data_IF_163104261599
#
_entry.id   IF_163104261599
#
_cell.length_a   1.000
_cell.length_b   1.000
_cell.length_c   1.000
_cell.angle_alpha   90.00
_cell.angle_beta   90.00
_cell.angle_gamma   90.00
#
_symmetry.space_group_name_H-M   'P 1'
#
loop_
_entity.id
_entity.type
_entity.pdbx_description
1 polymer ?
#
# COMPACT_ATOMS: atom_id res chain seq x y z
N UNK A 1 -37.56 1.92 -2.89
CA UNK A 1 -36.78 0.68 -2.98
C UNK A 1 -36.27 0.54 -4.33
N UNK A 2 -34.95 0.70 -5.15
CA UNK A 2 -34.73 0.66 -6.72
C UNK A 2 -34.56 -1.00 -6.55
N UNK A 3 -35.73 -1.69 -7.27
CA UNK A 3 -36.18 -2.95 -6.87
C UNK A 3 -35.44 -3.29 -7.81
N UNK A 4 -34.64 -3.47 -8.82
CA UNK A 4 -33.91 -3.89 -10.08
C UNK A 4 -33.16 -3.06 -11.06
N UNK A 5 -31.93 -2.95 -11.20
CA UNK A 5 -31.24 -2.25 -12.14
C UNK A 5 -30.39 -3.03 -13.19
N UNK A 6 -31.20 -2.49 -14.27
CA UNK A 6 -30.51 -3.29 -15.96
C UNK A 6 -29.26 -3.70 -15.65
N UNK A 7 -28.58 -3.07 -15.47
CA UNK A 7 -27.07 -3.46 -15.74
C UNK A 7 -25.94 -3.90 -14.41
N UNK A 8 -26.64 -4.41 -13.33
CA UNK A 8 -26.28 -4.76 -11.91
C UNK A 8 -26.14 -6.37 -12.56
N UNK A 9 -24.82 -6.66 -11.82
CA UNK A 9 -24.26 -8.06 -11.58
C UNK A 9 -25.25 -8.98 -10.87
N UNK A 10 -25.87 -10.06 -11.21
CA UNK A 10 -26.30 -10.99 -10.28
C UNK A 10 -25.40 -11.73 -8.63
N UNK A 11 -24.22 -11.84 -8.93
CA UNK A 11 -23.55 -12.14 -7.84
C UNK A 11 -22.09 -11.08 -8.04
N UNK A 12 -21.67 -10.86 -6.72
CA UNK A 12 -20.15 -10.34 -6.58
C UNK A 12 -18.82 -10.82 -6.05
N UNK A 13 -18.32 -10.88 -6.44
CA UNK A 13 -16.69 -11.83 -5.96
C UNK A 13 -16.10 -11.25 -5.25
N UNK A 14 -15.58 -11.31 -4.10
CA UNK A 14 -14.75 -10.23 -3.19
C UNK A 14 -13.58 -10.94 -2.60
N UNK A 15 -12.51 -10.44 -1.80
CA UNK A 15 -11.39 -10.94 -1.66
C UNK A 15 -11.82 -11.22 -0.68
N UNK A 16 -12.11 -10.85 0.47
CA UNK A 16 -12.28 -11.37 1.46
C UNK A 16 -13.59 -9.77 1.86
N UNK A 17 -13.93 -10.42 3.58
CA UNK A 17 -15.50 -9.69 4.30
C UNK A 17 -15.11 -8.52 4.45
N UNK A 18 -13.82 -7.93 4.68
CA UNK A 18 -13.76 -6.06 4.68
C UNK A 18 -14.47 -5.38 2.80
N UNK A 19 -14.30 -6.04 1.79
CA UNK A 19 -14.89 -5.64 1.07
C UNK A 19 -16.66 -5.62 0.67
N UNK A 20 -16.75 -6.45 1.75
CA UNK A 20 -18.11 -6.66 1.82
C UNK A 20 -19.10 -5.52 2.63
N UNK A 21 -17.91 -4.99 3.80
CA UNK A 21 -18.82 -4.20 4.15
C UNK A 21 -18.46 -2.61 3.52
N UNK A 22 -17.54 -2.39 3.05
CA UNK A 22 -17.01 -1.45 2.35
C UNK A 22 -17.84 -0.67 1.34
N UNK A 23 -18.85 -0.80 1.12
CA UNK A 23 -20.24 -0.43 0.26
C UNK A 23 -21.73 -1.47 -0.23
N UNK A 24 -22.48 -0.66 0.18
CA UNK A 24 -23.68 -1.20 0.12
C UNK A 24 -24.36 -1.42 -1.46
N UNK A 25 -24.39 -2.79 -1.44
CA UNK A 25 -24.64 -3.64 -2.79
C UNK A 25 -25.97 -3.55 -2.84
N UNK A 26 -26.73 -2.93 -4.35
CA UNK A 26 -28.47 -3.21 -4.60
C UNK A 26 -28.37 -4.94 -4.48
N UNK A 27 -27.90 -5.53 -3.99
CA UNK A 27 -28.43 -7.58 -4.14
C UNK A 27 -28.50 -7.91 -2.66
N UNK A 28 -28.80 -9.61 -2.79
CA UNK A 28 -29.16 -9.92 -1.45
C UNK A 28 -27.65 -10.28 -1.00
N UNK A 29 -27.50 -10.19 0.12
CA UNK A 29 -26.03 -10.69 0.99
C UNK A 29 -25.46 -12.33 0.12
N UNK A 30 -26.53 -13.15 0.02
CA UNK A 30 -25.87 -14.43 -0.58
C UNK A 30 -25.21 -14.59 -1.56
N UNK A 31 -25.53 -13.35 -2.75
CA UNK A 31 -25.33 -13.11 -3.73
C UNK A 31 -23.31 -12.23 -3.61
N UNK A 32 -23.29 -11.62 -2.32
CA UNK A 32 -22.52 -10.97 -2.07
C UNK A 32 -21.00 -12.37 -1.56
N UNK A 33 -20.32 -13.00 -2.56
CA UNK A 33 -19.20 -14.31 -2.07
C UNK A 33 -18.01 -13.74 -1.90
N UNK A 34 -17.49 -13.92 -0.83
CA UNK A 34 -15.63 -13.86 -0.20
C UNK A 34 -15.75 -15.01 -1.10
N UNK A 35 -14.57 -15.06 -1.97
CA UNK A 35 -14.16 -16.17 -2.67
C UNK A 35 -12.18 -16.18 -2.61
N UNK A 36 -11.46 -15.30 -2.04
CA UNK A 36 -10.27 -15.22 -2.17
C UNK A 36 -9.88 -13.92 -3.50
N UNK A 37 -8.54 -14.52 -3.28
CA UNK A 37 -7.85 -13.38 -4.79
C UNK A 37 -6.69 -14.51 -5.36
N UNK A 38 -6.56 -15.35 -6.06
CA UNK A 38 -6.11 -16.20 -6.88
C UNK A 38 -4.80 -15.42 -7.27
N UNK A 39 -4.84 -14.27 -7.80
CA UNK A 39 -3.74 -13.48 -8.28
C UNK A 39 -2.71 -13.58 -7.10
N UNK A 40 -3.24 -12.27 -6.25
CA UNK A 40 -2.59 -12.18 -5.41
C UNK A 40 -1.66 -13.22 -4.65
N UNK A 41 -2.54 -14.23 -4.05
CA UNK A 41 -2.03 -15.91 -3.51
C UNK A 41 -0.75 -16.51 -4.13
N UNK A 42 -0.96 -16.66 -5.46
CA UNK A 42 0.13 -17.28 -6.14
C UNK A 42 1.30 -16.01 -6.16
N UNK A 43 0.93 -14.82 -6.82
CA UNK A 43 1.93 -14.00 -7.15
C UNK A 43 2.78 -13.38 -6.08
N UNK A 44 2.21 -13.28 -4.35
CA UNK A 44 2.71 -13.00 -3.19
C UNK A 44 3.68 -14.19 -2.47
N UNK A 45 3.02 -15.20 -2.67
CA UNK A 45 3.37 -16.21 -2.10
C UNK A 45 4.55 -15.90 -1.79
N UNK A 46 5.49 -16.16 -2.66
CA UNK A 46 7.42 -16.35 -2.28
C UNK A 46 7.83 -15.14 -1.64
N UNK A 47 6.79 -14.11 -2.15
CA UNK A 47 7.62 -12.52 -1.19
C UNK A 47 7.35 -12.99 -0.07
N UNK A 48 5.80 -13.07 0.55
CA UNK A 48 5.46 -12.96 1.96
C UNK A 48 6.44 -13.89 2.93
N UNK A 49 7.24 -14.94 2.43
CA UNK A 49 8.10 -15.55 3.18
C UNK A 49 9.35 -14.65 3.18
N UNK A 50 9.90 -14.03 2.55
CA UNK A 50 10.73 -12.84 2.60
C UNK A 50 10.63 -12.33 3.43
N UNK A 51 9.37 -11.42 3.49
CA UNK A 51 9.02 -10.42 4.44
C UNK A 51 8.62 -10.92 6.02
N UNK A 52 8.55 -12.17 5.95
CA UNK A 52 7.88 -12.91 7.25
C UNK A 52 9.56 -13.36 7.99
N UNK A 53 10.43 -13.40 7.14
CA UNK A 53 12.23 -13.79 7.31
C UNK A 53 12.30 -12.98 7.69
N UNK A 54 12.49 -11.26 7.48
CA UNK A 54 12.92 -10.12 7.69
C UNK A 54 12.32 -9.67 8.63
N UNK A 55 10.97 -9.94 9.04
CA UNK A 55 10.08 -9.63 10.18
C UNK A 55 11.11 -9.85 11.77
N UNK A 56 11.07 -11.53 11.26
CA UNK A 56 11.84 -12.03 12.64
C UNK A 56 13.20 -11.93 12.85
N UNK A 57 14.17 -11.08 11.98
CA UNK A 57 15.72 -10.74 12.16
C UNK A 57 15.47 -9.24 12.73
N UNK A 58 14.34 -8.40 12.63
CA UNK A 58 14.85 -7.08 12.37
C UNK A 58 14.13 -6.55 14.32
N UNK A 59 13.27 -7.25 14.83
CA UNK A 59 12.31 -6.89 15.85
C UNK A 59 14.20 -6.51 17.17
N UNK A 60 15.28 -6.69 17.14
CA UNK A 60 16.37 -6.71 17.95
C UNK A 60 17.58 -6.19 17.11
N UNK A 61 17.29 -5.00 16.39
CA UNK A 61 18.63 -4.36 15.72
C UNK A 61 18.04 -3.26 15.43
N UNK A 62 18.67 -2.07 15.71
CA UNK A 62 18.15 -0.53 15.93
C UNK A 62 19.52 -0.38 14.43
N UNK A 63 20.29 -1.04 14.00
CA UNK A 63 20.97 -0.92 13.12
C UNK A 63 20.69 -1.21 11.67
N UNK A 64 19.78 -1.98 11.62
CA UNK A 64 19.75 -2.43 9.67
C UNK A 64 18.53 -1.52 8.87
N UNK A 65 18.96 -1.54 8.00
CA UNK A 65 18.88 -0.15 6.55
C UNK A 65 17.19 -0.76 6.85
N UNK A 66 16.46 0.51 6.62
CA UNK A 66 14.95 0.42 6.65
C UNK A 66 14.81 1.12 5.04
N UNK A 67 13.81 0.40 4.56
CA UNK A 67 13.43 0.73 3.26
C UNK A 67 11.87 1.74 3.37
N UNK A 68 11.76 2.56 2.56
CA UNK A 68 10.63 3.63 2.69
C UNK A 68 9.89 2.95 1.47
N UNK A 69 8.71 2.80 0.94
CA UNK A 69 8.47 2.79 -0.58
C UNK A 69 6.74 3.88 -0.49
N UNK A 70 7.39 4.62 -1.29
CA UNK A 70 6.03 5.42 -2.00
C UNK A 70 5.62 4.98 -3.66
N UNK A 71 4.38 4.88 -3.19
CA UNK A 71 3.75 4.33 -4.79
C UNK A 71 2.69 5.58 -5.34
N UNK A 72 3.16 5.78 -6.51
CA UNK A 72 2.62 6.93 -7.33
C UNK A 72 1.15 6.65 -7.57
N UNK A 73 0.13 7.15 -8.11
CA UNK A 73 -0.80 7.30 -8.34
C UNK A 73 -0.89 8.87 -9.10
N UNK A 74 -1.43 8.46 -10.94
CA UNK A 74 -1.50 9.73 -11.72
C UNK A 74 -1.95 11.14 -11.36
N UNK A 75 -2.95 11.17 -10.15
CA UNK A 75 -3.80 12.57 -9.60
C UNK A 75 -3.09 12.94 -8.83
N UNK A 76 -2.08 12.27 -7.96
CA UNK A 76 -1.36 12.45 -6.42
C UNK A 76 0.26 12.77 -6.65
N UNK A 77 0.54 12.50 -8.17
CA UNK A 77 2.00 12.07 -8.12
C UNK A 77 2.85 13.45 -7.63
N UNK A 78 2.55 14.70 -8.14
CA UNK A 78 2.99 15.70 -7.66
C UNK A 78 3.10 16.12 -6.26
N UNK A 79 2.01 15.75 -5.70
CA UNK A 79 2.23 16.18 -4.28
C UNK A 79 3.20 14.68 -3.69
N UNK A 80 3.01 13.63 -3.86
CA UNK A 80 4.11 12.46 -3.19
C UNK A 80 5.14 12.43 -3.74
N UNK A 81 5.34 13.12 -5.01
CA UNK A 81 7.19 13.52 -5.11
C UNK A 81 7.38 14.41 -4.45
N UNK A 82 7.17 15.31 -4.25
CA UNK A 82 7.51 16.19 -3.43
C UNK A 82 7.64 15.84 -1.81
N UNK A 83 6.54 15.02 -1.15
CA UNK A 83 6.98 14.30 -0.14
C UNK A 83 7.72 13.53 0.62
N UNK A 84 8.51 13.06 -0.80
CA UNK A 84 9.23 11.70 -0.77
C UNK A 84 10.74 12.68 -1.16
N UNK A 85 10.83 13.41 -1.44
CA UNK A 85 11.95 14.40 -1.88
C UNK A 85 12.47 15.02 0.09
N UNK A 86 10.58 15.78 0.20
CA UNK A 86 11.04 16.36 1.40
C UNK A 86 11.57 15.62 2.50
N UNK A 87 10.68 14.57 2.98
CA UNK A 87 11.19 13.12 3.24
C UNK A 87 13.08 13.21 3.74
N UNK A 88 13.22 12.41 2.37
CA UNK A 88 14.72 12.62 2.41
C UNK A 88 15.72 13.28 2.31
N UNK A 89 15.25 14.60 2.29
CA UNK A 89 16.07 15.64 2.61
C UNK A 89 16.37 15.97 4.38
N UNK A 90 14.74 16.08 4.86
CA UNK A 90 14.97 16.15 6.44
C UNK A 90 15.45 15.08 6.85
N UNK A 91 15.48 13.77 7.02
CA UNK A 91 16.33 12.69 7.70
C UNK A 91 17.98 13.00 7.64
N UNK A 92 18.15 13.51 5.79
CA UNK A 92 19.43 13.31 5.95
C UNK A 92 19.76 15.00 7.02
N UNK A 93 19.05 16.36 7.09
CA UNK A 93 19.60 17.37 7.44
C UNK A 93 19.67 16.76 8.77
N UNK A 94 19.01 16.24 9.43
CA UNK A 94 18.55 15.49 10.84
C UNK A 94 19.66 14.81 11.38
N UNK A 95 20.55 14.10 10.61
CA UNK A 95 21.75 13.45 10.57
C UNK A 95 21.52 12.03 11.58
N UNK A 96 20.14 11.58 11.12
CA UNK A 96 19.23 10.35 11.64
C UNK A 96 20.41 9.43 11.24
N UNK A 97 20.48 8.38 12.59
CA UNK A 97 21.37 7.52 12.97
C UNK A 97 20.68 6.26 12.00
N UNK A 98 19.27 6.21 11.31
CA UNK A 98 19.17 5.25 11.37
C UNK A 98 19.17 5.61 9.49
N UNK A 99 19.97 4.03 9.20
CA UNK A 99 20.30 4.32 7.49
C UNK A 99 18.60 4.02 7.38
N UNK A 100 18.44 4.72 6.14
CA UNK A 100 17.23 4.74 4.95
C UNK A 100 17.38 4.64 3.74
N UNK A 101 16.26 3.52 2.98
CA UNK A 101 16.27 3.53 1.52
C UNK A 101 15.29 4.16 0.91
N UNK A 102 15.17 4.77 -0.12
CA UNK A 102 13.81 5.29 -0.56
C UNK A 102 13.69 4.90 -1.62
N UNK A 103 12.58 3.76 -1.60
CA UNK A 103 12.27 3.82 -3.19
C UNK A 103 10.71 4.23 -3.77
N UNK A 104 10.66 4.98 -4.35
CA UNK A 104 9.26 6.06 -5.37
C UNK A 104 8.93 5.01 -6.64
N UNK A 105 7.59 3.99 -6.29
CA UNK A 105 7.26 3.35 -7.58
C UNK A 105 6.50 4.27 -8.18
N UNK A 106 6.61 4.44 -9.78
CA UNK A 106 5.64 5.04 -10.40
C UNK A 106 4.39 4.11 -11.12
N UNK A 107 3.46 4.67 -11.08
CA UNK A 107 2.26 3.71 -11.76
C UNK A 107 3.05 3.60 -13.22
N UNK A 108 2.42 2.61 -13.91
CA UNK A 108 2.74 2.69 -15.21
C UNK A 108 2.06 3.84 -16.60
N UNK A 109 1.31 4.21 -15.86
CA UNK A 109 0.75 5.41 -16.96
C UNK A 109 2.08 6.64 -16.88
N UNK A 110 2.78 6.26 -15.82
CA UNK A 110 3.56 7.75 -15.68
C UNK A 110 4.81 7.44 -15.69
N UNK A 111 5.45 6.32 -16.84
CA UNK A 111 6.51 5.65 -17.15
C UNK A 111 7.68 6.50 -18.40
N UNK A 112 6.57 7.27 -19.03
CA UNK A 112 7.34 7.66 -19.97
C UNK A 112 7.41 9.34 -19.80
N UNK A 113 6.92 9.79 -18.79
CA UNK A 113 6.32 11.20 -18.61
C UNK A 113 6.87 11.68 -17.07
N UNK A 114 7.55 11.14 -16.33
CA UNK A 114 7.76 11.35 -15.13
C UNK A 114 8.74 12.80 -14.75
N UNK A 115 10.06 12.24 -15.75
CA UNK A 115 10.88 12.99 -15.70
C UNK A 115 10.74 14.56 -15.89
N UNK A 116 10.07 15.04 -16.85
CA UNK A 116 8.69 15.97 -17.21
C UNK A 116 8.07 16.47 -16.25
N UNK A 117 7.11 15.97 -15.62
CA UNK A 117 5.99 16.07 -14.44
C UNK A 117 6.42 16.22 -13.24
N UNK A 118 7.73 15.35 -12.86
CA UNK A 118 8.12 15.12 -11.01
C UNK A 118 9.60 15.93 -11.16
N UNK A 119 9.55 17.16 -11.35
CA UNK A 119 11.13 17.88 -10.80
C UNK A 119 11.44 17.23 -9.57
N UNK A 120 10.99 17.63 -8.30
CA UNK A 120 11.19 16.38 -7.29
C UNK A 120 11.97 14.98 -7.11
N UNK A 121 11.44 14.14 -8.08
CA UNK A 121 11.88 12.74 -8.24
C UNK A 121 13.83 12.59 -9.41
N UNK A 122 13.39 14.15 -10.07
CA UNK A 122 14.91 14.09 -11.13
C UNK A 122 16.00 14.80 -9.64
N UNK A 123 15.10 15.65 -8.99
CA UNK A 123 16.34 16.55 -7.65
C UNK A 123 16.71 15.36 -6.87
N UNK A 124 15.81 14.20 -6.16
CA UNK A 124 16.23 13.10 -5.40
C UNK A 124 17.20 12.10 -5.84
N UNK A 125 17.08 12.20 -7.23
CA UNK A 125 18.01 11.15 -7.77
C UNK A 125 19.00 11.29 -8.09
N UNK A 126 19.48 12.87 -7.98
CA UNK A 126 20.97 13.76 -8.10
C UNK A 126 20.90 13.94 -6.68
N UNK A 127 20.49 13.89 -5.75
CA UNK A 127 21.22 15.02 -4.06
C UNK A 127 21.15 13.49 -3.66
N UNK A 128 20.53 12.25 -3.38
CA UNK A 128 20.52 11.33 -2.79
C UNK A 128 21.02 9.66 -3.23
N UNK A 129 22.05 9.40 -3.37
CA UNK A 129 22.40 7.79 -3.54
C UNK A 129 21.50 6.71 -3.21
N UNK A 130 20.52 6.79 -1.87
CA UNK A 130 20.14 5.85 -1.82
C UNK A 130 18.61 6.40 -2.17
N UNK A 131 18.19 6.99 -3.04
CA UNK A 131 16.78 7.20 -3.31
C UNK A 131 16.74 6.75 -4.94
N UNK A 132 15.20 5.78 -4.73
CA UNK A 132 15.24 5.26 -6.20
C UNK A 132 14.51 5.51 -6.79
N UNK A 133 14.00 5.66 -8.49
CA UNK A 133 12.75 5.74 -8.65
C UNK A 133 12.83 4.41 -9.74
N UNK A 134 11.51 3.62 -9.34
CA UNK A 134 11.16 2.41 -10.23
C UNK A 134 10.14 2.97 -11.21
N UNK A 135 10.80 3.04 -12.44
CA UNK A 135 9.87 3.51 -14.08
C UNK A 135 9.95 2.38 -14.85
N UNK A 136 9.61 1.24 -14.62
CA UNK A 136 9.27 0.06 -14.93
C UNK A 136 8.82 -1.18 -14.15
N UNK A 137 7.96 -2.07 -15.05
CA UNK A 137 7.11 -3.18 -14.30
C UNK A 137 8.03 -3.95 -13.00
N UNK A 138 9.55 -4.23 -13.50
CA UNK A 138 10.11 -5.21 -12.60
C UNK A 138 11.24 -3.84 -11.37
N UNK A 139 11.65 -4.33 -10.79
CA UNK A 139 10.65 -5.25 -10.13
C UNK A 139 9.44 -5.49 -9.07
N UNK A 140 9.22 -7.04 -9.26
CA UNK A 140 7.40 -6.95 -8.87
C UNK A 140 7.12 -6.18 -7.63
N UNK A 141 5.70 -5.53 -7.58
CA UNK A 141 5.21 -4.53 -7.09
C UNK A 141 5.30 -5.25 -5.20
N UNK A 142 4.96 -6.98 -5.31
CA UNK A 142 5.10 -7.70 -3.98
C UNK A 142 6.59 -8.02 -3.47
N UNK A 143 7.49 -7.31 -4.29
CA UNK A 143 9.11 -7.96 -4.19
C UNK A 143 9.44 -6.83 -3.28
N UNK A 144 9.26 -5.10 -3.85
CA UNK A 144 8.83 -4.10 -3.25
C UNK A 144 8.47 -4.25 -1.74
N UNK A 145 7.15 -4.58 -1.68
CA UNK A 145 6.21 -4.84 -0.29
C UNK A 145 7.51 -5.68 0.54
N UNK A 146 7.77 -6.76 -0.03
CA UNK A 146 8.66 -7.81 0.90
C UNK A 146 9.61 -6.81 1.60
N UNK A 147 10.30 -5.80 1.38
CA UNK A 147 11.67 -5.24 1.71
C UNK A 147 11.22 -4.25 2.82
N UNK A 148 10.18 -3.59 1.92
CA UNK A 148 9.64 -2.38 2.84
C UNK A 148 9.22 -2.45 4.07
N UNK A 149 9.63 -1.53 4.55
CA UNK A 149 9.26 -1.12 6.29
C UNK A 149 8.18 -0.10 6.31
N UNK A 150 8.14 0.40 5.46
CA UNK A 150 7.21 1.84 5.16
C UNK A 150 6.54 2.05 3.80
N UNK A 151 5.39 2.19 4.08
CA UNK A 151 4.27 2.26 2.46
C UNK A 151 3.84 3.66 2.79
N UNK A 152 3.80 4.27 1.73
CA UNK A 152 3.46 6.01 1.34
C UNK A 152 2.70 5.76 0.62
N UNK A 153 1.69 6.47 0.41
CA UNK A 153 0.80 6.27 -0.79
C UNK A 153 -0.82 7.47 -0.37
N UNK A 154 -1.73 6.92 -1.36
CA UNK A 154 -2.97 7.98 -1.00
C UNK A 154 -3.64 6.43 -1.21
N UNK A 155 -4.72 6.18 -2.19
CA UNK A 155 -6.19 5.72 -2.16
C UNK A 155 -6.57 4.56 -3.45
N UNK A 156 -5.05 4.06 -3.75
CA UNK A 156 -4.89 2.81 -4.64
C UNK A 156 -4.77 1.60 -3.41
N UNK A 157 -4.95 0.52 -4.44
CA UNK A 157 -6.01 -1.06 -4.17
C UNK A 157 -4.33 -1.38 -3.39
N UNK A 158 -3.09 -1.26 -4.14
CA UNK A 158 -1.46 -1.33 -3.71
C UNK A 158 -1.49 -1.06 -1.80
N UNK A 159 -2.33 -0.25 -1.64
CA UNK A 159 -2.47 -0.18 0.27
C UNK A 159 -2.41 -1.16 0.72
N UNK A 160 -3.77 -1.85 0.41
CA UNK A 160 -4.44 -2.72 1.16
C UNK A 160 -2.84 -4.39 0.56
N UNK A 161 -2.65 -3.96 -0.20
CA UNK A 161 -1.14 -5.03 -0.91
C UNK A 161 -0.21 -4.82 0.42
N UNK A 162 0.41 -3.61 0.43
CA UNK A 162 1.02 -3.59 1.41
C UNK A 162 1.13 -3.79 2.82
N UNK A 163 -0.29 -3.53 3.26
CA UNK A 163 -0.66 -3.82 4.60
C UNK A 163 -0.45 -5.52 4.63
N UNK A 164 -1.56 -6.58 3.98
CA UNK A 164 -0.62 -7.75 3.56
C UNK A 164 0.29 -8.52 4.29
N UNK A 165 1.57 -6.92 3.69
CA UNK A 165 2.92 -7.62 3.61
C UNK A 165 3.50 -6.89 5.40
N UNK A 166 2.46 -6.42 5.91
CA UNK A 166 3.03 -5.83 7.34
C UNK A 166 3.57 -4.65 7.12
N UNK A 167 3.43 -3.44 6.00
CA UNK A 167 4.64 -2.39 5.90
C UNK A 167 3.41 -1.61 7.05
N UNK A 168 4.06 -0.69 8.01
CA UNK A 168 3.64 0.50 8.47
C UNK A 168 2.97 1.56 7.07
N UNK A 169 2.13 1.64 7.33
CA UNK A 169 1.30 2.10 6.12
C UNK A 169 0.89 3.75 6.67
N UNK A 170 1.48 4.68 5.53
CA UNK A 170 0.97 5.81 5.66
C UNK A 170 0.46 6.52 4.54
N UNK A 171 -0.83 8.22 4.56
CA UNK A 171 -1.63 7.95 3.73
C UNK A 171 -1.51 9.62 3.49
N UNK A 172 -0.54 10.12 2.54
CA UNK A 172 -1.36 11.40 2.37
C UNK A 172 -2.18 11.94 2.27
N UNK A 173 -2.09 13.54 2.88
CA UNK A 173 -3.75 14.14 3.13
C UNK A 173 -3.69 14.96 1.99
N UNK A 174 -4.37 14.49 0.68
CA UNK A 174 -5.00 14.85 -0.67
C UNK A 174 -6.39 14.18 -0.78
N UNK A 175 -7.68 15.34 -1.69
CA UNK A 175 -8.17 14.97 -1.88
C UNK A 175 -8.67 13.23 -2.37
N UNK A 176 -9.28 12.40 -2.02
CA UNK A 176 -9.33 11.01 -2.19
C UNK A 176 -9.25 10.32 -1.15
N UNK A 177 -8.48 10.76 -0.09
CA UNK A 177 -8.25 9.54 0.90
C UNK A 177 -9.16 9.35 1.75
N UNK A 178 -10.87 10.57 1.63
CA UNK A 178 -11.62 9.95 2.31
C UNK A 178 -12.42 8.30 1.95
N UNK A 179 -11.43 7.81 0.81
CA UNK A 179 -12.07 6.54 0.32
C UNK A 179 -11.15 5.15 1.76
N UNK A 180 -10.51 5.57 2.33
CA UNK A 180 -9.78 4.86 3.18
C UNK A 180 -9.78 5.56 4.95
N UNK A 181 -10.87 6.23 5.12
CA UNK A 181 -11.61 6.49 6.46
C UNK A 181 -11.78 5.25 7.26
N UNK A 182 -11.96 4.79 6.71
CA UNK A 182 -12.25 3.36 7.30
C UNK A 182 -11.31 2.71 8.09
N UNK A 183 -9.75 2.48 7.24
CA UNK A 183 -8.57 2.07 7.86
C UNK A 183 -8.13 3.34 8.67
N UNK A 184 -8.17 4.19 8.78
CA UNK A 184 -7.67 5.69 9.53
C UNK A 184 -8.22 5.73 10.91
N UNK A 185 -9.76 5.37 10.73
CA UNK A 185 -10.95 5.74 12.00
C UNK A 185 -10.17 4.30 12.83
N UNK A 186 -10.02 3.07 11.83
CA UNK A 186 -9.39 1.81 12.50
C UNK A 186 -7.80 1.96 12.97
N UNK A 187 -7.35 3.19 13.11
CA UNK A 187 -6.08 3.50 13.27
C UNK A 187 -4.89 2.24 12.78
N UNK A 188 -5.30 1.84 11.51
CA UNK A 188 -4.55 0.67 11.04
C UNK A 188 -3.67 1.49 9.69
N UNK A 189 -4.08 2.60 9.37
CA UNK A 189 -3.15 3.33 8.73
C UNK A 189 -3.00 4.87 9.40
N UNK A 190 -2.16 5.56 9.54
CA UNK A 190 -1.84 6.78 9.42
C UNK A 190 -1.61 8.27 8.57
N UNK A 191 -2.50 9.26 8.77
CA UNK A 191 -2.72 9.99 8.08
C UNK A 191 -1.30 11.17 7.92
N UNK A 192 -1.36 11.57 7.26
CA UNK A 192 0.47 12.52 6.94
C UNK A 192 -0.15 13.70 6.30
N UNK A 193 0.38 14.16 6.95
CA UNK A 193 -0.27 16.04 5.84
C UNK A 193 1.72 16.54 5.23
N UNK A 194 2.67 16.28 5.83
CA UNK A 194 3.99 16.72 5.14
C UNK A 194 5.46 15.72 6.17
N UNK A 195 6.35 16.22 5.21
CA UNK A 195 7.16 15.57 5.55
C UNK A 195 7.70 15.19 7.28
N UNK A 196 7.61 16.19 8.31
CA UNK A 196 7.73 16.40 9.55
C UNK A 196 6.90 15.33 10.35
N UNK A 197 6.02 15.23 10.00
CA UNK A 197 4.56 14.61 10.44
C UNK A 197 5.17 13.25 10.22
N UNK A 198 5.38 13.05 8.68
CA UNK A 198 5.75 11.22 8.54
C UNK A 198 7.31 11.03 9.16
N UNK A 199 7.81 11.58 9.08
CA UNK A 199 9.11 11.33 9.85
C UNK A 199 9.35 11.36 11.83
N UNK A 200 8.16 12.77 12.77
CA UNK A 200 7.66 12.22 13.20
C UNK A 200 7.26 10.92 14.00
N UNK A 201 6.44 10.52 12.66
CA UNK A 201 5.91 8.90 13.05
C UNK A 201 6.93 8.16 12.75
N UNK A 202 7.77 7.96 11.35
CA UNK A 202 9.10 6.69 11.74
C UNK A 202 9.53 6.58 12.81
N UNK A 203 9.72 7.87 13.08
CA UNK A 203 10.91 7.91 14.51
C UNK A 203 10.15 7.27 15.92
N UNK A 204 8.89 7.71 16.23
CA UNK A 204 8.67 7.70 17.16
C UNK A 204 8.20 5.71 17.48
N UNK A 205 8.50 5.07 17.54
CA UNK A 205 8.09 3.55 17.79
C UNK A 205 7.32 3.28 18.39
N UNK A 206 6.86 4.00 19.58
CA UNK A 206 5.28 3.87 20.52
C UNK A 206 3.93 4.25 19.02
N UNK A 207 3.92 4.59 17.62
CA UNK A 207 3.28 5.09 17.15
C UNK A 207 2.67 3.23 17.23
N UNK A 208 1.42 3.31 18.00
CA UNK A 208 0.10 1.93 17.94
C UNK A 208 -0.25 2.23 16.60
N UNK A 209 0.10 1.74 15.29
CA UNK A 209 -0.70 1.49 14.57
C UNK A 209 -1.16 -0.04 15.28
N UNK A 210 -2.86 0.20 15.10
CA UNK A 210 -3.40 -0.84 15.92
C UNK A 210 -3.54 -1.91 14.54
N UNK A 211 -2.92 -3.47 15.53
CA UNK A 211 -2.76 -4.94 15.15
C UNK A 211 -4.08 -5.21 14.71
N UNK A 212 -4.13 -5.64 12.83
CA UNK A 212 -5.20 -6.02 12.33
C UNK A 212 -4.78 -7.57 11.90
N UNK A 213 -5.71 -8.38 11.50
CA UNK A 213 -5.25 -9.65 11.18
C UNK A 213 -5.08 -9.10 9.51
N UNK A 214 -3.99 -9.75 8.89
CA UNK A 214 -3.67 -9.53 7.84
C UNK A 214 -4.08 -9.98 6.57
N UNK A 215 -4.97 -11.31 6.88
CA UNK A 215 -5.71 -11.92 5.63
C UNK A 215 -6.99 -10.96 6.09
N UNK A 216 -7.48 -10.05 6.67
CA UNK A 216 -8.70 -9.38 6.91
C UNK A 216 -9.31 -8.88 4.88
N UNK A 217 -8.17 -8.13 4.30
CA UNK A 217 -8.71 -7.90 3.35
C UNK A 217 -8.31 -8.59 2.27
N UNK A 218 -7.53 -9.89 2.30
CA UNK A 218 -7.22 -10.94 1.37
C UNK A 218 -7.21 -12.62 2.13
N UNK A 219 -8.35 -13.32 2.02
CA UNK A 219 -8.61 -14.70 2.07
C UNK A 219 -7.21 -15.00 1.06
N UNK A 220 -7.47 -16.69 1.33
CA UNK A 220 -6.82 -17.71 0.11
C UNK A 220 -8.27 -18.27 -0.55
N UNK A 221 -8.00 -18.49 -2.13
CA UNK A 221 -8.75 -19.22 -2.58
C UNK A 221 -10.00 -19.87 -2.59
N UNK A 222 -10.93 -20.17 -2.25
CA UNK A 222 -12.02 -21.12 -1.98
C UNK A 222 -12.36 -21.77 -3.34
N UNK A 223 -11.78 -22.85 -3.90
CA UNK A 223 -11.83 -23.66 -5.05
C UNK A 223 -13.62 -23.83 -4.80
N UNK A 224 -13.65 -24.77 -3.80
CA UNK A 224 -15.25 -25.16 -3.35
C UNK A 224 -16.11 -24.50 -3.80
N UNK A 225 -16.34 -23.20 -2.65
CA UNK A 225 -16.85 -21.76 -3.52
C UNK A 225 -16.67 -20.97 -4.81
N UNK A 226 -15.61 -21.48 -5.40
CA UNK A 226 -15.72 -21.09 -6.99
C UNK A 226 -16.53 -22.02 -7.94
N UNK A 227 -16.24 -23.35 -7.87
CA UNK A 227 -16.76 -24.36 -8.71
C UNK A 227 -18.32 -24.66 -8.08
N UNK A 228 -18.88 -24.14 -6.96
CA UNK A 228 -20.39 -24.41 -6.89
C UNK A 228 -20.89 -22.54 -7.54
N UNK A 229 -20.31 -21.33 -7.82
CA UNK A 229 -20.60 -20.70 -8.41
C UNK A 229 -20.53 -20.73 -9.90
N UNK A 230 -20.02 -21.93 -10.49
CA UNK A 230 -19.80 -22.06 -12.20
C UNK A 230 -21.14 -23.08 -12.26
N UNK A 231 -21.32 -23.51 -11.24
CA UNK A 231 -22.66 -25.12 -11.25
C UNK A 231 -23.93 -24.23 -11.14
N UNK A 232 -24.01 -23.39 -10.45
CA UNK A 232 -25.51 -22.83 -10.66
C UNK A 232 -25.82 -21.58 -11.51
#
# INVERSE_FOLDING_TARGET
EIKDIEYFPHKILRFRDYWTNACPFPIDSENIISMGFPYFEENSKTYMKIAEEKNLEGENNQTEDKQILFISQGVIGKYLSKLAYETASNIKQNNDPQNFKFIYKLHPGEYGTWKENYDYLTKAMNEFDNFTVIDKSEPPLYELFAKSHYQIGAFSTAIYEGLAFNCKTFIIDVPGVEYLDDLIDKNIVKKVKNSEELINYINNENISIQEYDKDYFFKNFDETIFKKILSD
#
